data_IF_377820159143
#
_entry.id   IF_377820159143
#
_cell.length_a   1.000
_cell.length_b   1.000
_cell.length_c   1.000
_cell.angle_alpha   90.00
_cell.angle_beta   90.00
_cell.angle_gamma   90.00
#
_symmetry.space_group_name_H-M   'P 1'
#
loop_
_entity.id
_entity.type
_entity.pdbx_description
1 polymer ?
#
# COMPACT_ATOMS: atom_id res chain seq x y z
N UNK A 1 12.11 -15.63 -18.69
CA UNK A 1 10.79 -14.36 -19.00
C UNK A 1 9.18 -15.39 -19.15
N UNK A 2 8.24 -14.72 -18.61
CA UNK A 2 6.72 -15.04 -18.93
C UNK A 2 6.47 -14.80 -19.70
N UNK A 3 6.08 -14.72 -21.03
CA UNK A 3 5.89 -13.52 -22.25
C UNK A 3 4.14 -13.95 -21.89
N UNK A 4 3.18 -12.65 -22.03
CA UNK A 4 1.72 -12.84 -21.93
C UNK A 4 0.97 -13.39 -21.12
N UNK A 5 1.15 -12.82 -19.24
CA UNK A 5 0.77 -13.73 -18.38
C UNK A 5 -0.90 -13.12 -18.43
N UNK A 6 -0.87 -12.09 -18.70
CA UNK A 6 -2.07 -11.43 -18.88
C UNK A 6 -2.80 -11.14 -20.34
N UNK A 7 -4.01 -11.01 -20.40
CA UNK A 7 -4.26 -10.70 -22.01
C UNK A 7 -4.11 -9.33 -21.77
N UNK A 8 -4.03 -8.60 -21.20
CA UNK A 8 -3.64 -6.99 -21.51
C UNK A 8 -2.83 -6.17 -20.09
N UNK A 9 -2.92 -5.15 -19.72
CA UNK A 9 -2.32 -4.72 -18.64
C UNK A 9 -1.85 -5.28 -17.27
N UNK A 10 -0.98 -5.79 -16.66
CA UNK A 10 -0.82 -5.63 -15.34
C UNK A 10 -0.96 -4.32 -14.37
N UNK A 11 -1.98 -4.22 -13.74
CA UNK A 11 -2.59 -3.46 -12.89
C UNK A 11 -2.07 -3.24 -11.79
N UNK A 12 -1.50 -4.48 -10.76
CA UNK A 12 -1.36 -4.43 -9.72
C UNK A 12 -0.44 -5.95 -9.26
N UNK A 13 0.21 -6.14 -8.42
CA UNK A 13 1.61 -7.18 -8.28
C UNK A 13 1.19 -6.96 -6.61
N UNK A 14 1.65 -8.13 -5.84
CA UNK A 14 1.86 -8.45 -4.52
C UNK A 14 2.60 -9.78 -4.30
N UNK A 15 3.44 -10.07 -3.53
CA UNK A 15 3.99 -11.71 -3.11
C UNK A 15 3.07 -12.22 -2.87
N UNK A 16 3.19 -13.26 -2.82
CA UNK A 16 1.94 -14.59 -2.93
C UNK A 16 2.18 -15.14 -1.31
N UNK A 17 1.48 -14.90 -0.39
CA UNK A 17 0.98 -14.74 0.95
C UNK A 17 1.03 -16.61 0.81
N UNK A 18 0.80 -17.66 0.36
CA UNK A 18 0.69 -18.97 0.59
C UNK A 18 1.62 -19.63 0.11
N UNK A 19 2.71 -18.82 -0.93
CA UNK A 19 3.75 -19.59 -1.89
C UNK A 19 5.18 -18.36 -2.04
N UNK A 20 5.72 -19.17 -2.89
CA UNK A 20 6.90 -18.42 -3.23
C UNK A 20 7.10 -17.94 -4.41
N UNK A 21 6.20 -17.12 -5.29
CA UNK A 21 5.64 -16.34 -6.39
C UNK A 21 5.01 -15.16 -5.94
N UNK A 22 4.35 -14.72 -6.99
CA UNK A 22 3.51 -13.74 -6.75
C UNK A 22 2.01 -13.35 -7.04
N UNK A 23 1.41 -12.84 -6.84
CA UNK A 23 -0.36 -13.01 -6.99
C UNK A 23 -0.40 -11.10 -8.47
N UNK A 24 -0.53 -11.66 -9.30
CA UNK A 24 -1.15 -10.61 -10.22
C UNK A 24 -2.60 -10.25 -9.95
N UNK A 25 -3.18 -8.99 -10.46
CA UNK A 25 -4.40 -8.43 -10.97
C UNK A 25 -4.55 -7.58 -12.80
N UNK A 26 -5.07 -7.93 -13.76
CA UNK A 26 -4.84 -6.80 -14.59
C UNK A 26 -6.08 -6.55 -15.10
N UNK A 27 -6.19 -5.49 -16.36
CA UNK A 27 -7.35 -5.04 -16.73
C UNK A 27 -7.98 -6.28 -17.68
N UNK A 28 -7.40 -7.24 -18.13
CA UNK A 28 -8.52 -8.73 -18.06
C UNK A 28 -9.44 -9.21 -17.56
N UNK A 29 -8.93 -8.84 -16.29
CA UNK A 29 -10.38 -8.88 -14.85
C UNK A 29 -9.85 -10.09 -14.41
N UNK A 30 -8.28 -11.32 -14.68
CA UNK A 30 -8.07 -11.91 -14.09
C UNK A 30 -7.06 -11.76 -13.07
N UNK A 31 -7.26 -12.62 -12.05
CA UNK A 31 -6.36 -12.60 -10.92
C UNK A 31 -5.40 -14.14 -10.57
N UNK A 32 -3.87 -13.73 -10.89
CA UNK A 32 -3.27 -14.87 -11.60
C UNK A 32 -2.37 -15.11 -9.88
N UNK A 33 -1.96 -16.18 -9.83
CA UNK A 33 -1.01 -17.12 -8.99
C UNK A 33 -0.09 -17.18 -9.92
N UNK A 34 1.56 -16.78 -10.04
CA UNK A 34 2.54 -16.93 -10.26
C UNK A 34 3.75 -17.65 -9.41
N UNK A 35 3.85 -19.02 -9.89
CA UNK A 35 5.10 -19.19 -9.08
C UNK A 35 6.63 -19.07 -9.68
N UNK A 36 7.53 -19.35 -9.02
CA UNK A 36 8.98 -19.08 -9.09
C UNK A 36 9.14 -20.02 -10.70
N UNK A 37 8.77 -21.26 -10.15
CA UNK A 37 8.65 -21.99 -11.56
C UNK A 37 8.21 -21.95 -12.47
N UNK A 38 7.39 -20.74 -12.76
CA UNK A 38 6.93 -20.41 -13.83
C UNK A 38 5.26 -20.84 -13.77
N UNK A 39 5.05 -21.68 -12.90
CA UNK A 39 3.66 -22.16 -12.64
C UNK A 39 2.82 -21.22 -12.86
N UNK A 40 1.59 -20.82 -13.67
CA UNK A 40 0.10 -19.99 -13.27
C UNK A 40 -1.15 -20.62 -12.88
N UNK A 41 -1.65 -20.27 -11.73
CA UNK A 41 -2.85 -20.38 -11.70
C UNK A 41 -3.86 -19.46 -11.49
N UNK A 42 -5.08 -19.47 -12.43
CA UNK A 42 -5.72 -18.09 -11.99
C UNK A 42 -6.56 -18.78 -11.14
N UNK A 43 -7.38 -17.54 -9.86
CA UNK A 43 -7.74 -17.74 -8.63
C UNK A 43 -8.86 -16.98 -8.46
N UNK A 44 -9.18 -16.47 -9.32
CA UNK A 44 -10.66 -15.42 -10.03
C UNK A 44 -10.64 -15.27 -11.53
N UNK A 45 -11.44 -14.80 -11.98
CA UNK A 45 -11.46 -14.36 -13.13
C UNK A 45 -13.07 -13.68 -13.61
N UNK A 46 -12.91 -12.42 -13.17
CA UNK A 46 -13.99 -10.96 -13.49
C UNK A 46 -13.86 -10.60 -14.47
N UNK A 47 -14.49 -11.00 -15.69
CA UNK A 47 -14.75 -10.57 -17.07
C UNK A 47 -15.47 -8.99 -16.92
N UNK A 48 -14.84 -8.15 -17.86
CA UNK A 48 -15.17 -7.12 -18.08
C UNK A 48 -14.45 -6.26 -17.02
N UNK A 49 -14.26 -5.84 -16.30
CA UNK A 49 -13.81 -5.89 -14.89
C UNK A 49 -12.46 -5.94 -14.75
N UNK A 50 -11.89 -4.57 -14.35
CA UNK A 50 -10.23 -4.18 -13.51
C UNK A 50 -10.16 -4.89 -12.41
N UNK A 51 -8.66 -5.65 -11.95
CA UNK A 51 -8.56 -5.88 -10.60
C UNK A 51 -7.23 -5.36 -10.69
N UNK A 52 -7.15 -4.23 -10.09
CA UNK A 52 -6.28 -3.21 -9.98
C UNK A 52 -5.69 -2.51 -8.51
N UNK A 53 -6.09 -3.26 -7.27
CA UNK A 53 -5.58 -3.19 -6.10
C UNK A 53 -5.30 -4.72 -5.61
N UNK A 54 -4.19 -5.09 -4.76
CA UNK A 54 -4.07 -6.38 -4.07
C UNK A 54 -3.15 -5.75 -2.58
N UNK A 55 -3.59 -6.25 -2.03
CA UNK A 55 -3.23 -6.42 -0.65
C UNK A 55 -2.92 -8.17 -0.40
N UNK A 56 -1.90 -8.66 0.07
CA UNK A 56 -1.52 -9.77 0.63
C UNK A 56 -1.36 -10.19 2.16
N UNK A 57 -2.19 -10.83 2.80
CA UNK A 57 -1.49 -11.12 4.58
C UNK A 57 -0.86 -12.83 4.33
N UNK A 58 0.22 -12.48 4.96
CA UNK A 58 1.50 -13.12 4.88
C UNK A 58 1.22 -14.26 6.21
N UNK A 59 0.61 -13.99 6.89
CA UNK A 59 0.04 -14.94 8.45
C UNK A 59 -0.62 -15.90 7.99
N UNK A 60 -1.97 -15.45 7.21
CA UNK A 60 -3.14 -16.02 7.10
C UNK A 60 -3.30 -16.54 5.22
N UNK A 61 -2.43 -16.52 4.72
CA UNK A 61 -2.22 -16.72 3.43
C UNK A 61 -3.30 -16.31 2.17
N UNK A 62 -3.84 -15.28 3.13
CA UNK A 62 -4.70 -14.24 2.06
C UNK A 62 -4.43 -13.59 1.28
N UNK A 63 -5.52 -13.40 0.09
CA UNK A 63 -5.26 -12.42 -0.46
C UNK A 63 -6.67 -11.43 -0.97
N UNK A 64 -6.48 -10.05 -0.96
CA UNK A 64 -7.84 -8.63 -1.24
C UNK A 64 -7.38 -8.15 -2.45
N UNK A 65 -8.45 -8.51 -2.81
CA UNK A 65 -8.36 -7.51 -4.59
C UNK A 65 -9.68 -6.78 -4.87
N UNK A 66 -9.57 -5.58 -5.15
CA UNK A 66 -10.58 -4.81 -6.15
C UNK A 66 -10.82 -5.08 -6.86
N UNK A 67 -12.57 -5.28 -7.18
CA UNK A 67 -13.35 -5.35 -8.16
C UNK A 67 -14.16 -4.28 -8.93
N UNK A 68 -14.43 -3.10 -9.30
CA UNK A 68 -15.49 -2.18 -9.38
C UNK A 68 -15.71 -1.71 -7.76
N UNK A 69 -16.78 -2.16 -7.74
CA UNK A 69 -17.36 -1.58 -6.29
C UNK A 69 -17.64 -2.73 -4.81
N UNK A 70 -16.68 -4.13 -5.49
CA UNK A 70 -16.81 -5.17 -4.78
C UNK A 70 -14.89 -5.28 -4.35
N UNK A 71 -14.83 -6.12 -3.10
CA UNK A 71 -13.84 -6.71 -2.82
C UNK A 71 -13.69 -7.88 -2.89
N UNK A 72 -12.66 -8.72 -3.52
CA UNK A 72 -12.90 -10.57 -3.07
C UNK A 72 -11.58 -10.62 -2.27
N UNK A 73 -12.47 -11.73 -1.38
CA UNK A 73 -11.46 -12.18 0.00
C UNK A 73 -11.01 -13.35 -0.88
N UNK A 74 -9.40 -14.03 -0.93
CA UNK A 74 -9.33 -15.10 -1.14
C UNK A 74 -8.31 -15.95 -0.21
N UNK A 75 -8.81 -16.87 0.57
CA UNK A 75 -8.15 -17.66 1.71
C UNK A 75 -7.00 -18.59 1.01
N UNK A 76 -6.28 -18.93 1.99
CA UNK A 76 -5.30 -20.11 1.54
C UNK A 76 -5.68 -21.00 1.04
N UNK A 77 -7.06 -21.38 0.86
CA UNK A 77 -7.91 -23.42 0.85
C UNK A 77 -8.13 -22.40 -0.82
N UNK A 78 -8.20 -21.35 -1.45
CA UNK A 78 -8.44 -20.55 -2.61
C UNK A 78 -10.00 -20.61 -2.99
N UNK A 79 -10.94 -20.45 -1.28
CA UNK A 79 -12.12 -20.19 -1.22
C UNK A 79 -12.19 -18.24 -1.41
N UNK A 80 -12.69 -18.07 -2.24
CA UNK A 80 -13.07 -16.61 -2.96
C UNK A 80 -14.74 -16.50 -2.21
N UNK A 81 -14.50 -15.41 -1.25
CA UNK A 81 -15.74 -14.42 -0.57
C UNK A 81 -15.32 -13.00 -0.96
N UNK A 82 -16.69 -12.21 -1.48
CA UNK A 82 -17.11 -11.09 -1.85
C UNK A 82 -17.45 -10.55 -1.09
N UNK A 83 -16.96 -9.17 -0.77
CA UNK A 83 -17.64 -7.73 0.01
C UNK A 83 -17.78 -6.55 -0.59
N UNK A 84 -19.05 -6.47 -0.29
CA UNK A 84 -19.53 -5.07 -1.48
C UNK A 84 -21.45 -5.26 -1.28
N UNK A 85 -21.79 -4.54 -2.80
CA UNK A 85 -21.09 -3.30 -2.96
C UNK A 85 -21.15 -2.41 -1.99
N UNK A 86 -19.89 -1.40 -2.55
CA UNK A 86 -19.42 -0.19 -1.18
C UNK A 86 -20.12 0.82 -2.59
N UNK A 87 -20.15 1.99 -2.08
CA UNK A 87 -21.10 2.89 -2.42
C UNK A 87 -20.56 3.43 -3.54
N UNK A 88 -18.95 3.60 -3.77
CA UNK A 88 -18.44 3.90 -5.33
C UNK A 88 -17.14 2.72 -5.57
N UNK A 89 -16.59 2.69 -6.73
CA UNK A 89 -15.26 1.92 -7.17
C UNK A 89 -14.54 1.74 -6.09
N UNK A 90 -13.87 0.64 -5.30
CA UNK A 90 -13.12 0.68 -4.48
C UNK A 90 -11.56 0.55 -5.49
N UNK A 91 -10.71 1.93 -3.99
CA UNK A 91 -9.33 2.51 -4.57
C UNK A 91 -8.58 1.96 -4.17
N UNK A 92 -8.67 1.35 -3.08
CA UNK A 92 -7.77 0.46 -2.36
C UNK A 92 -8.10 -0.30 -1.10
N UNK A 93 -7.41 -1.21 -1.10
CA UNK A 93 -7.76 -2.53 0.30
C UNK A 93 -6.31 -2.82 0.88
N UNK A 94 -6.59 -3.23 2.38
CA UNK A 94 -5.84 -3.53 2.92
C UNK A 94 -6.29 -4.37 4.34
N UNK A 95 -5.28 -5.31 4.59
CA UNK A 95 -5.86 -6.38 5.80
C UNK A 95 -5.57 -5.59 7.21
N UNK A 96 -6.04 -5.80 8.11
CA UNK A 96 -5.87 -6.00 9.49
C UNK A 96 -4.72 -6.81 10.05
N UNK A 97 -3.75 -6.34 11.10
CA UNK A 97 -2.76 -6.77 11.34
C UNK A 97 -2.91 -8.18 11.90
N UNK A 98 -3.95 -8.72 12.27
CA UNK A 98 -4.85 -10.03 12.19
C UNK A 98 -5.49 -10.61 10.97
N UNK A 99 -5.15 -10.31 9.86
CA UNK A 99 -6.58 -10.97 8.87
C UNK A 99 -7.40 -11.16 8.54
N UNK A 100 -7.89 -10.52 10.40
CA UNK A 100 -9.66 -10.93 10.17
C UNK A 100 -10.42 -10.29 9.96
N UNK A 101 -10.34 -8.58 9.53
CA UNK A 101 -10.79 -7.70 8.89
C UNK A 101 -9.99 -7.02 7.13
N UNK A 102 -10.93 -6.85 6.23
CA UNK A 102 -10.85 -6.27 5.39
C UNK A 102 -10.80 -4.49 5.47
N UNK A 103 -10.13 -3.52 4.94
CA UNK A 103 -10.59 -2.31 4.45
C UNK A 103 -10.75 -2.04 3.23
N UNK A 104 -11.46 -1.14 2.79
CA UNK A 104 -11.86 -1.08 1.26
C UNK A 104 -11.86 0.94 1.33
N UNK A 105 -11.09 1.37 0.86
CA UNK A 105 -11.25 2.97 0.89
C UNK A 105 -12.04 3.22 -0.27
N UNK A 106 -12.76 4.12 -0.78
CA UNK A 106 -14.30 4.40 -1.83
C UNK A 106 -14.43 5.88 -1.47
N UNK A 107 -15.10 6.81 -2.66
CA UNK A 107 -15.34 7.76 -2.40
C UNK A 107 -16.48 7.71 -1.06
N UNK A 108 -16.23 8.65 0.15
CA UNK A 108 -16.97 8.85 1.07
C UNK A 108 -16.17 8.04 2.19
N UNK A 109 -15.31 7.40 2.21
CA UNK A 109 -14.84 7.34 3.42
C UNK A 109 -14.21 5.77 3.13
N UNK A 110 -13.91 5.30 3.87
CA UNK A 110 -13.25 3.50 4.26
C UNK A 110 -14.99 2.96 4.38
N UNK A 111 -14.62 1.13 4.81
CA UNK A 111 -15.99 0.44 4.87
C UNK A 111 -14.75 -0.74 5.52
N UNK A 112 -15.33 -1.33 6.70
CA UNK A 112 -14.57 -1.90 7.24
C UNK A 112 -14.68 -3.87 7.58
N UNK A 113 -14.74 -4.52 6.93
CA UNK A 113 -15.71 -6.07 6.58
C UNK A 113 -15.18 -7.18 7.88
N UNK A 114 -15.46 -7.69 8.44
CA UNK A 114 -14.93 -8.84 8.90
C UNK A 114 -14.74 -9.90 8.04
N UNK A 115 -13.96 -10.70 7.89
CA UNK A 115 -13.70 -12.10 7.14
C UNK A 115 -14.34 -13.13 7.25
N UNK A 116 -14.51 -13.99 8.76
CA UNK A 116 -15.13 -14.68 9.49
C UNK A 116 -15.96 -14.73 9.50
N UNK A 117 -16.79 -12.99 9.87
CA UNK A 117 -18.30 -13.32 9.95
C UNK A 117 -19.28 -12.75 8.75
N UNK A 118 -19.17 -13.06 7.67
CA UNK A 118 -19.59 -12.26 6.72
C UNK A 118 -21.61 -11.79 6.71
N UNK A 119 -21.77 -12.82 7.88
CA UNK A 119 -23.22 -11.98 8.18
C UNK A 119 -23.24 -10.72 9.29
N UNK A 120 -22.04 -10.38 10.16
CA UNK A 120 -22.02 -8.92 10.08
C UNK A 120 -21.89 -7.79 9.46
N UNK A 121 -22.79 -6.93 9.40
CA UNK A 121 -22.84 -5.40 8.97
C UNK A 121 -21.23 -5.31 9.09
N UNK A 122 -21.04 -4.74 8.10
CA UNK A 122 -19.84 -3.71 7.66
C UNK A 122 -19.55 -2.66 9.10
N UNK A 123 -18.16 -2.32 9.36
CA UNK A 123 -18.15 -0.70 9.88
C UNK A 123 -18.08 0.16 8.63
N UNK A 124 -19.00 1.39 9.26
CA UNK A 124 -18.42 2.66 7.89
C UNK A 124 -17.84 3.68 8.16
N UNK A 125 -16.81 4.39 7.78
CA UNK A 125 -15.94 5.37 8.60
C UNK A 125 -16.24 5.99 7.34
N UNK A 126 -17.25 7.60 7.39
CA UNK A 126 -17.44 8.67 6.30
C UNK A 126 -16.11 9.63 6.85
N UNK A 127 -15.80 9.88 5.61
CA UNK A 127 -15.33 11.04 5.14
C UNK A 127 -15.56 11.95 3.67
N UNK A 128 -15.70 13.09 3.52
CA UNK A 128 -16.23 13.31 2.18
C UNK A 128 -15.19 13.52 1.36
N UNK A 129 -14.93 13.05 0.36
CA UNK A 129 -13.84 13.22 -1.11
C UNK A 129 -13.51 11.66 -1.47
N UNK A 130 -12.81 11.47 -2.06
CA UNK A 130 -12.20 10.15 -2.93
C UNK A 130 -11.00 10.04 -2.11
N UNK A 131 -10.85 8.42 -1.47
CA UNK A 131 -9.94 8.09 -1.20
C UNK A 131 -8.89 7.27 -1.98
N UNK A 132 -7.73 7.68 -2.02
CA UNK A 132 -6.87 6.96 -3.33
C UNK A 132 -5.93 6.26 -3.07
N UNK A 133 -5.85 6.16 -1.58
CA UNK A 133 -4.21 4.96 -0.81
C UNK A 133 -5.15 4.73 -0.11
N UNK A 134 -5.07 3.59 1.08
CA UNK A 134 -5.24 2.94 2.37
C UNK A 134 -4.10 2.20 2.69
N UNK A 135 -3.76 2.54 4.35
CA UNK A 135 -2.85 1.56 4.74
C UNK A 135 -3.39 1.16 6.30
N UNK A 136 -3.81 -0.01 6.62
CA UNK A 136 -3.55 -0.22 7.88
C UNK A 136 -2.57 -0.01 8.51
N UNK A 137 -2.34 0.28 9.77
CA UNK A 137 -1.66 0.38 10.84
C UNK A 137 -0.65 -1.26 11.34
N UNK A 138 0.42 -1.00 11.33
CA UNK A 138 1.16 -2.22 12.09
C UNK A 138 0.98 -3.10 13.54
N UNK A 139 0.17 -2.22 14.13
CA UNK A 139 -0.58 -1.73 15.45
C UNK A 139 -2.16 -2.77 15.90
N UNK A 140 -2.33 -2.12 14.72
CA UNK A 140 -3.77 -2.43 14.00
C UNK A 140 -5.13 -1.35 14.70
N UNK A 141 -4.48 -0.10 15.19
CA UNK A 141 -5.35 0.86 15.97
C UNK A 141 -5.74 1.91 15.34
N UNK A 142 -5.28 2.09 14.06
CA UNK A 142 -5.34 2.96 12.99
C UNK A 142 -5.47 2.85 11.35
N UNK A 143 -6.39 3.53 10.61
CA UNK A 143 -6.13 3.23 9.30
C UNK A 143 -5.81 4.63 8.64
N UNK A 144 -5.02 5.02 7.81
CA UNK A 144 -4.66 5.96 7.22
C UNK A 144 -5.32 5.80 5.30
N UNK A 145 -5.59 6.63 4.87
CA UNK A 145 -5.56 6.95 3.38
C UNK A 145 -4.98 8.84 3.34
N UNK A 146 -4.93 8.47 1.75
CA UNK A 146 -4.62 9.69 1.20
C UNK A 146 -5.74 9.80 0.19
N UNK A 147 -6.10 10.94 -0.12
CA UNK A 147 -6.69 12.15 -0.83
C UNK A 147 -6.94 12.46 -2.04
N UNK A 148 -7.73 12.46 -2.81
CA UNK A 148 -7.63 13.47 -4.15
C UNK A 148 -7.59 14.99 -3.75
N UNK A 149 -8.07 15.28 -2.30
CA UNK A 149 -7.45 16.71 -1.80
C UNK A 149 -6.51 17.16 -0.91
N UNK A 150 -5.60 16.47 -1.71
CA UNK A 150 -3.69 16.55 -0.88
C UNK A 150 -3.38 16.24 0.11
N UNK A 151 -4.71 15.51 0.89
CA UNK A 151 -4.40 15.50 2.73
C UNK A 151 -4.50 13.83 3.20
N UNK A 152 -4.52 13.96 4.03
CA UNK A 152 -4.46 12.75 4.66
C UNK A 152 -5.29 12.37 5.66
N UNK A 153 -6.18 11.30 5.82
CA UNK A 153 -7.14 11.30 7.04
C UNK A 153 -7.23 10.34 7.78
N UNK A 154 -7.30 9.99 9.12
CA UNK A 154 -7.04 8.52 9.37
C UNK A 154 -8.01 8.39 10.72
N UNK A 155 -8.45 7.17 10.95
CA UNK A 155 -9.30 7.34 11.61
C UNK A 155 -8.77 5.85 12.77
N UNK A 156 -9.43 6.48 13.81
CA UNK A 156 -8.60 5.41 15.48
C UNK A 156 -10.24 4.27 15.33
N UNK A 157 -9.52 3.10 14.77
CA UNK A 157 -10.61 2.23 14.88
C UNK A 157 -11.26 1.75 16.20
N UNK A 158 -10.96 1.44 17.29
CA UNK A 158 -11.76 1.15 18.21
C UNK A 158 -12.85 2.34 18.84
N UNK A 159 -12.28 3.57 18.90
CA UNK A 159 -12.94 4.76 19.48
C UNK A 159 -13.95 5.33 18.07
N UNK A 160 -13.85 4.88 16.72
CA UNK A 160 -14.18 5.53 15.66
C UNK A 160 -14.44 7.18 15.83
N UNK A 161 -13.27 7.77 16.19
CA UNK A 161 -12.95 8.73 16.08
C UNK A 161 -11.87 9.24 14.34
N UNK A 162 -11.58 10.57 14.37
CA UNK A 162 -10.52 10.66 13.16
C UNK A 162 -9.90 12.08 13.04
N UNK A 163 -9.29 12.13 12.16
CA UNK A 163 -8.17 13.38 12.60
C UNK A 163 -7.72 13.34 11.13
N UNK A 164 -7.70 14.51 10.37
CA UNK A 164 -7.10 15.09 9.41
C UNK A 164 -5.74 15.87 9.22
N UNK A 165 -4.66 15.70 8.45
CA UNK A 165 -3.26 16.22 8.11
C UNK A 165 -3.13 16.85 6.67
N UNK A 166 -2.70 17.75 6.24
CA UNK A 166 -2.79 18.65 5.50
C UNK A 166 -1.86 19.49 5.34
N UNK A 167 -1.33 19.99 4.14
CA UNK A 167 -0.16 20.11 3.83
C UNK A 167 0.79 20.00 2.84
N UNK A 168 0.30 19.02 1.45
CA UNK A 168 0.89 18.42 1.15
C UNK A 168 0.54 19.15 -0.84
N UNK A 169 1.72 19.21 -1.28
CA UNK A 169 1.59 20.03 -2.76
C UNK A 169 0.44 19.30 -3.32
N UNK A 170 0.91 17.57 -3.36
CA UNK A 170 0.01 16.88 -4.47
C UNK A 170 -0.54 15.70 -3.56
N UNK A 171 -1.50 14.81 -4.56
CA UNK A 171 -2.36 14.11 -3.71
C UNK A 171 -1.16 12.95 -3.26
N UNK A 172 -1.51 12.19 -1.96
CA UNK A 172 -0.95 11.38 -1.39
C UNK A 172 -1.07 9.98 -1.51
N UNK A 173 -0.47 9.45 -2.46
CA UNK A 173 -0.76 8.00 -3.47
C UNK A 173 0.19 6.87 -2.71
N UNK A 174 0.78 7.33 -1.57
CA UNK A 174 1.64 6.19 -1.38
C UNK A 174 1.62 6.69 0.51
N UNK A 175 1.46 5.29 1.10
CA UNK A 175 1.33 5.43 2.57
C UNK A 175 2.09 4.16 3.23
N UNK A 176 3.11 4.68 4.24
CA UNK A 176 3.87 3.24 4.87
C UNK A 176 4.02 3.31 6.67
N UNK A 177 3.37 2.56 7.22
CA UNK A 177 3.65 2.68 8.71
C UNK A 177 5.09 1.86 8.89
N UNK A 178 5.90 3.05 9.87
CA UNK A 178 6.80 1.54 10.99
C UNK A 178 6.76 0.50 11.05
N UNK A 179 7.73 -0.30 11.28
CA UNK A 179 7.41 -1.43 11.73
C UNK A 179 6.87 -1.30 12.96
N UNK A 180 6.70 -1.02 13.73
CA UNK A 180 6.75 -0.72 15.44
C UNK A 180 5.28 0.51 15.57
N UNK A 181 4.18 0.91 14.46
CA UNK A 181 3.51 1.60 14.32
C UNK A 181 3.70 3.17 14.93
N UNK A 182 4.66 3.78 15.26
CA UNK A 182 5.27 5.23 15.77
C UNK A 182 5.35 6.10 14.29
N UNK A 183 5.43 5.75 13.38
CA UNK A 183 5.78 6.36 12.29
C UNK A 183 4.58 6.16 10.81
N UNK A 184 4.08 7.03 10.43
CA UNK A 184 3.12 6.57 9.20
C UNK A 184 4.44 7.89 8.31
N UNK A 185 4.89 7.35 7.11
CA UNK A 185 5.32 8.10 5.97
C UNK A 185 4.81 8.47 4.93
N UNK A 186 5.16 9.03 4.27
CA UNK A 186 3.99 9.87 3.36
C UNK A 186 4.74 10.12 2.43
N UNK A 187 4.08 10.17 0.75
CA UNK A 187 4.57 10.88 -0.11
C UNK A 187 4.09 12.16 -0.14
N UNK A 188 4.81 12.48 -1.41
CA UNK A 188 4.22 14.04 -1.93
C UNK A 188 4.72 15.18 -1.60
N UNK A 189 5.89 14.94 -0.78
CA UNK A 189 6.59 16.16 -0.22
C UNK A 189 7.95 15.72 -0.65
N UNK A 190 8.54 16.74 -0.38
CA UNK A 190 10.69 16.70 -1.38
C UNK A 190 11.01 16.02 -0.69
N UNK A 191 11.00 15.92 0.40
CA UNK A 191 11.77 15.35 2.14
C UNK A 191 11.24 13.75 2.39
N UNK A 192 11.55 13.45 3.08
CA UNK A 192 10.66 12.27 3.95
C UNK A 192 10.03 13.05 5.08
N UNK A 193 8.65 12.78 4.96
CA UNK A 193 7.80 13.34 6.02
C UNK A 193 7.18 12.13 6.71
N UNK A 194 7.09 12.12 8.31
CA UNK A 194 6.88 10.88 8.98
C UNK A 194 5.87 11.96 10.03
N UNK A 195 4.55 11.19 9.95
CA UNK A 195 3.81 11.71 10.92
C UNK A 195 3.90 10.89 12.46
N UNK A 196 4.00 11.33 13.79
CA UNK A 196 4.11 10.93 14.98
C UNK A 196 2.94 10.11 15.51
N UNK A 197 2.67 8.61 15.47
CA UNK A 197 1.53 8.16 15.89
C UNK A 197 2.08 7.40 17.19
N UNK A 198 3.30 7.92 17.89
CA UNK A 198 3.48 7.46 19.43
C UNK A 198 2.34 8.12 20.08
N UNK A 199 1.97 7.01 21.56
CA UNK A 199 1.06 7.54 22.31
C UNK A 199 -0.19 7.62 21.97
N UNK A 200 -0.64 9.37 22.10
CA UNK A 200 -2.19 9.68 21.51
C UNK A 200 -2.63 9.91 20.27
N UNK A 201 -1.13 9.66 19.55
CA UNK A 201 -1.30 10.31 17.81
C UNK A 201 -0.36 11.40 17.72
N UNK A 202 -1.04 11.76 16.36
CA UNK A 202 -0.20 12.89 15.71
C UNK A 202 -1.06 14.30 15.97
N UNK A 203 -2.38 14.15 16.95
CA UNK A 203 -2.91 15.23 16.80
C UNK A 203 -2.20 16.95 18.01
N UNK A 204 -2.05 17.72 17.49
CA UNK A 204 -1.47 19.00 17.64
C UNK A 204 -0.20 18.61 17.76
N UNK A 205 0.60 17.61 16.66
CA UNK A 205 2.27 17.78 16.24
C UNK A 205 2.06 17.75 14.40
N UNK A 206 3.68 18.68 14.48
CA UNK A 206 3.81 18.55 13.17
C UNK A 206 4.31 16.76 12.54
N UNK A 207 4.17 17.12 11.24
CA UNK A 207 4.98 15.85 11.15
C UNK A 207 6.52 16.02 11.29
N UNK A 208 7.32 15.32 11.09
CA UNK A 208 8.66 15.70 11.66
C UNK A 208 9.23 15.01 9.43
N UNK A 209 10.31 16.04 8.81
CA UNK A 209 10.55 16.31 8.02
C UNK A 209 11.85 16.22 8.33
N UNK A 210 12.51 15.69 7.15
CA UNK A 210 14.11 15.15 7.33
C UNK A 210 15.01 14.33 6.04
N UNK A 211 15.85 14.84 5.83
CA UNK A 211 16.91 14.07 4.63
C UNK A 211 16.80 15.62 3.80
N UNK A 212 17.40 15.36 2.86
CA UNK A 212 18.18 16.46 1.49
C UNK A 212 16.91 16.43 0.73
N UNK A 213 16.64 17.33 0.14
CA UNK A 213 15.60 17.43 -0.77
C UNK A 213 16.23 16.84 -1.90
N UNK A 214 15.25 16.21 -2.81
CA UNK A 214 15.33 15.91 -3.59
C UNK A 214 14.94 16.14 -5.00
N UNK A 215 15.10 15.78 -6.40
CA UNK A 215 14.81 16.53 -7.41
C UNK A 215 12.98 16.48 -8.26
N UNK A 216 12.62 16.57 -7.02
CA UNK A 216 11.02 16.32 -7.27
C UNK A 216 10.34 16.11 -6.22
N UNK A 217 9.12 15.28 -6.19
CA UNK A 217 8.18 15.04 -5.19
C UNK A 217 8.29 13.33 -5.13
N UNK A 218 8.53 12.80 -3.60
CA UNK A 218 7.82 11.23 -3.48
C UNK A 218 6.86 11.06 -4.11
N UNK A 219 7.41 9.74 -5.12
CA UNK A 219 5.19 9.21 -5.81
C UNK A 219 5.15 7.84 -5.02
N UNK A 220 6.25 7.61 -4.06
CA UNK A 220 6.10 6.29 -3.57
C UNK A 220 7.21 6.27 -2.64
N UNK A 221 6.11 5.57 -1.22
CA UNK A 221 7.53 5.35 0.26
C UNK A 221 6.97 4.14 0.63
N UNK A 222 8.70 3.43 1.17
CA UNK A 222 7.95 2.21 1.67
C UNK A 222 9.47 2.14 3.11
N UNK A 223 8.06 2.08 4.09
CA UNK A 223 9.29 1.77 5.60
C UNK A 223 9.63 0.60 5.58
N UNK A 224 11.30 0.16 5.84
CA UNK A 224 11.90 -0.83 6.42
C UNK A 224 10.69 -1.55 7.57
N UNK A 225 10.91 -3.09 6.93
CA UNK A 225 10.22 -4.21 8.08
C UNK A 225 10.25 -4.44 9.13
N UNK A 226 11.85 -3.43 9.94
CA UNK A 226 12.39 -4.01 10.99
C UNK A 226 13.04 -3.15 11.81
N UNK A 227 13.67 -1.49 10.60
CA UNK A 227 14.53 -0.56 11.16
C UNK A 227 14.22 1.04 10.77
N UNK A 228 14.28 1.68 11.25
CA UNK A 228 13.84 2.75 11.29
C UNK A 228 14.55 3.70 10.18
N UNK A 229 14.18 3.23 9.16
CA UNK A 229 14.88 3.44 8.21
C UNK A 229 13.72 3.34 6.94
N UNK A 230 13.25 4.27 5.89
CA UNK A 230 12.43 4.48 4.87
C UNK A 230 12.95 4.74 3.13
N UNK A 231 12.47 4.10 2.41
CA UNK A 231 13.18 4.08 0.93
C UNK A 231 11.82 4.81 0.89
N UNK A 232 12.79 6.08 -0.24
CA UNK A 232 11.71 7.25 -1.17
C UNK A 232 11.98 7.39 -2.33
N UNK A 233 10.76 7.13 -3.28
CA UNK A 233 11.28 7.21 -5.05
C UNK A 233 10.64 8.51 -5.31
N UNK A 234 11.23 9.10 -6.39
CA UNK A 234 10.69 10.57 -6.97
C UNK A 234 10.10 10.12 -8.18
N UNK A 235 9.02 10.86 -8.37
CA UNK A 235 8.64 11.12 -9.99
C UNK A 235 10.29 11.84 -11.03
N UNK A 236 11.35 12.28 -10.26
CA UNK A 236 11.99 12.43 -10.94
C UNK A 236 13.10 10.89 -11.73
N UNK A 237 12.65 10.05 -11.00
CA UNK A 237 13.85 8.75 -10.88
C UNK A 237 14.41 8.39 -9.59
N UNK A 238 14.60 9.50 -8.95
CA UNK A 238 15.55 9.20 -7.81
C UNK A 238 15.25 8.60 -6.77
N UNK A 239 15.99 7.60 -6.15
CA UNK A 239 15.72 6.84 -4.71
C UNK A 239 16.00 7.46 -3.87
N UNK A 240 15.69 7.68 -2.78
CA UNK A 240 16.70 8.19 -1.20
C UNK A 240 16.11 6.97 -0.35
N UNK A 241 17.22 6.56 0.17
CA UNK A 241 17.28 5.65 1.94
C UNK A 241 17.14 6.94 3.03
N UNK A 242 16.14 6.91 3.53
CA UNK A 242 15.81 7.70 4.70
C UNK A 242 15.96 7.13 6.04
N UNK A 243 16.72 7.78 7.05
CA UNK A 243 16.99 7.14 8.55
C UNK A 243 16.25 8.70 9.64
N UNK A 244 15.13 7.83 9.93
CA UNK A 244 14.46 9.24 10.89
C UNK A 244 15.30 9.21 12.01
N UNK A 245 16.07 8.73 12.98
CA UNK A 245 16.94 8.56 14.02
C UNK A 245 18.16 9.76 14.13
N UNK A 246 18.54 9.13 12.75
CA UNK A 246 19.59 10.19 12.27
C UNK A 246 19.41 11.58 12.01
N UNK A 247 17.80 11.68 11.20
CA UNK A 247 17.22 12.64 10.15
C UNK A 247 17.71 13.35 9.37
N UNK A 248 18.41 12.23 8.40
CA UNK A 248 19.25 12.39 7.14
C UNK A 248 18.79 11.22 5.67
N UNK A 249 18.78 11.68 4.67
CA UNK A 249 19.13 10.78 3.70
C UNK A 249 20.28 10.65 2.60
N UNK A 250 20.07 9.40 2.49
CA UNK A 250 21.41 9.02 1.43
C UNK A 250 20.47 8.52 -0.35
N UNK A 251 21.45 9.31 -1.38
CA UNK A 251 20.64 8.76 -2.78
C UNK A 251 21.45 7.41 -2.69
N UNK A 252 20.36 6.89 -3.28
CA UNK A 252 20.25 5.44 -3.87
C UNK A 252 20.81 4.92 -5.09
N UNK A 253 20.06 5.91 -5.97
CA UNK A 253 19.53 6.33 -7.40
C UNK A 253 19.70 7.84 -7.85
N UNK A 254 20.60 8.11 -8.75
CA UNK A 254 20.50 9.18 -8.99
C UNK A 254 19.37 9.48 -10.47
N UNK A 255 18.54 10.53 -10.44
CA UNK A 255 17.51 11.09 -11.08
C UNK A 255 17.72 10.69 -12.62
N UNK A 256 17.04 10.14 -13.21
CA UNK A 256 17.19 9.66 -14.48
C UNK A 256 15.66 10.29 -15.51
N UNK A 257 15.19 10.75 -14.33
CA UNK A 257 13.81 11.54 -15.00
C UNK A 257 12.66 10.09 -15.70
N UNK A 258 12.85 9.30 -14.83
CA UNK A 258 11.80 8.33 -15.13
C UNK A 258 10.76 7.65 -13.66
N UNK A 259 10.00 8.35 -13.50
CA UNK A 259 9.40 8.21 -11.78
C UNK A 259 9.47 6.80 -11.57
N UNK A 260 9.87 6.64 -10.17
CA UNK A 260 9.87 5.70 -9.61
C UNK A 260 8.44 5.50 -9.12
N UNK A 261 7.73 4.21 -9.49
CA UNK A 261 6.38 3.88 -9.34
C UNK A 261 6.02 2.63 -8.28
N UNK A 262 6.93 1.96 -7.92
CA UNK A 262 6.75 1.05 -6.88
C UNK A 262 7.96 0.89 -5.81
N UNK A 263 7.80 0.49 -4.61
CA UNK A 263 9.21 -0.18 -3.48
C UNK A 263 8.74 -0.66 -2.95
N UNK A 264 9.62 -1.99 -3.21
CA UNK A 264 9.45 -3.29 -1.98
C UNK A 264 10.78 -3.53 -1.32
N UNK A 265 10.67 -4.20 -0.23
CA UNK A 265 11.42 -4.80 1.07
C UNK A 265 11.36 -6.02 0.77
N UNK A 266 12.19 -6.76 0.38
CA UNK A 266 12.42 -8.20 1.00
C UNK A 266 12.17 -8.21 2.63
N UNK A 267 11.73 -9.32 2.98
CA UNK A 267 11.55 -9.54 4.82
C UNK A 267 12.35 -9.58 5.78
N UNK A 268 13.22 -10.03 5.27
CA UNK A 268 14.57 -9.73 5.97
C UNK A 268 15.05 -8.14 5.41
N UNK A 269 14.51 -7.34 5.52
CA UNK A 269 14.94 -5.90 5.37
C UNK A 269 16.23 -5.64 4.29
N UNK A 270 17.15 -6.52 3.66
CA UNK A 270 18.55 -6.45 3.05
C UNK A 270 18.26 -6.41 1.91
N UNK A 271 17.06 -6.41 0.96
CA UNK A 271 17.02 -6.36 -0.21
C UNK A 271 15.86 -5.31 -0.43
N UNK A 272 16.15 -4.12 -1.14
CA UNK A 272 14.97 -3.16 -1.84
C UNK A 272 15.43 -3.05 -3.28
N UNK A 273 13.73 -3.30 -3.68
CA UNK A 273 13.63 -3.03 -4.94
C UNK A 273 12.29 -1.98 -5.58
N UNK A 274 13.21 -1.35 -6.47
CA UNK A 274 12.53 -0.27 -6.89
C UNK A 274 11.72 -0.56 -8.65
N UNK A 275 10.87 -0.14 -8.99
CA UNK A 275 10.25 -0.50 -10.72
C UNK A 275 9.89 1.32 -11.03
N UNK A 276 10.52 1.63 -12.18
CA UNK A 276 9.71 2.88 -12.58
C UNK A 276 8.92 2.80 -13.58
N UNK A 277 8.33 3.78 -13.99
CA UNK A 277 7.29 4.41 -14.87
C UNK A 277 7.78 3.62 -16.70
N UNK A 278 9.28 3.49 -16.67
CA UNK A 278 9.56 2.20 -17.92
C UNK A 278 9.57 0.96 -17.78
N UNK A 279 9.31 0.62 -16.90
CA UNK A 279 9.41 -0.70 -16.75
C UNK A 279 10.92 -1.36 -15.79
N UNK A 280 11.77 -0.75 -15.99
CA UNK A 280 13.05 -0.97 -15.65
C UNK A 280 12.97 -0.99 -13.66
N UNK A 281 13.58 -2.04 -13.78
CA UNK A 281 14.11 -3.08 -12.03
C UNK A 281 14.97 -2.93 -11.47
N UNK A 282 15.37 -2.10 -10.78
CA UNK A 282 16.16 -1.94 -9.62
C UNK A 282 15.98 -2.71 -8.76
N UNK A 283 16.89 -3.44 -7.77
CA UNK A 283 17.54 -4.09 -7.50
C UNK A 283 18.81 -3.53 -5.88
N UNK A 284 18.77 -3.13 -4.80
CA UNK A 284 19.70 -2.76 -3.98
C UNK A 284 19.95 -4.08 -3.11
N UNK A 285 21.00 -4.57 -2.76
CA UNK A 285 21.56 -5.08 -1.51
C UNK A 285 22.48 -4.18 -0.45
N UNK A 286 21.77 -4.04 1.13
CA UNK A 286 22.26 -3.23 1.59
C UNK A 286 23.16 -4.33 2.67
N UNK A 287 23.11 -5.55 2.45
CA UNK A 287 24.20 -6.05 3.40
C UNK A 287 25.73 -5.54 3.23
N UNK A 288 25.88 -4.75 2.04
CA UNK A 288 27.59 -4.73 1.63
C UNK A 288 27.70 -3.05 1.94
#
# INVERSE_FOLDING_TARGET
>A
ALDAVHGGAVLCLAADPAGDGFVSGGDDGRLLRIATDGGIKELANQKGKWIDKLAAHAASGAIAASVGKMALVIDKAGQVREFGPHQSTVTAVDFSKDGGRIACAHYGGITVWSIGQVTLPPRRFAWQGSHVALKWSTDGKFIATGTQENDIHVWRIAQATDMRMQGYPAKVKSLSWSADARWLYTSSQPVFTAWPFAGKGPEGKPPLQFGDEGAGLFTVVAAHPAAEFAAGGYDSGELQLGDIKARRSVVLKMSDGSPITCLAWSSDGFLLAAGNEKGDLLTIDLRR
#
